data_IF_627893984523
#
_entry.id   IF_627893984523
#
_cell.length_a   1.000
_cell.length_b   1.000
_cell.length_c   1.000
_cell.angle_alpha   90.00
_cell.angle_beta   90.00
_cell.angle_gamma   90.00
#
_symmetry.space_group_name_H-M   'P 1'
#
loop_
_entity.id
_entity.type
_entity.pdbx_description
1 polymer ?
#
# COMPACT_ATOMS: atom_id res chain seq x y z
N UNK A 1 16.68 -18.19 27.12
CA UNK A 1 16.54 -19.69 26.51
C UNK A 1 17.84 -20.09 26.69
N UNK A 2 17.80 -21.53 27.10
CA UNK A 2 18.96 -21.64 26.85
C UNK A 2 19.63 -22.13 25.38
N UNK A 3 20.30 -22.23 25.18
CA UNK A 3 21.39 -22.57 23.80
C UNK A 3 22.89 -23.79 24.08
N UNK A 4 23.37 -24.20 23.43
CA UNK A 4 24.61 -24.62 23.72
C UNK A 4 25.77 -24.10 23.76
N UNK A 5 25.95 -22.67 23.07
CA UNK A 5 26.81 -21.50 23.18
C UNK A 5 26.74 -20.21 24.37
N UNK A 6 25.31 -20.56 24.81
CA UNK A 6 25.00 -19.58 25.70
C UNK A 6 23.70 -19.63 26.40
N UNK A 7 23.29 -18.36 26.25
CA UNK A 7 21.70 -18.28 26.75
C UNK A 7 21.25 -16.81 25.79
N UNK A 8 20.57 -17.04 25.72
CA UNK A 8 19.48 -15.69 24.40
C UNK A 8 18.16 -14.78 25.16
N UNK A 9 18.13 -13.88 25.59
CA UNK A 9 16.99 -13.21 26.07
C UNK A 9 15.80 -13.14 24.74
N UNK A 10 14.74 -13.66 24.84
CA UNK A 10 13.65 -14.51 24.39
C UNK A 10 12.45 -13.22 24.97
N UNK A 11 11.18 -13.17 24.20
CA UNK A 11 9.99 -12.59 24.28
C UNK A 11 9.15 -13.44 25.77
N UNK A 12 8.36 -13.17 26.37
CA UNK A 12 6.98 -13.94 26.56
C UNK A 12 6.67 -14.85 26.19
N UNK A 13 6.17 -14.73 24.96
CA UNK A 13 5.50 -14.90 23.53
C UNK A 13 6.47 -16.41 23.38
N UNK A 14 7.34 -15.91 22.77
CA UNK A 14 8.23 -17.28 22.75
C UNK A 14 8.84 -18.12 24.00
N UNK A 15 9.05 -17.97 24.79
CA UNK A 15 9.01 -18.35 25.77
C UNK A 15 7.79 -19.59 25.99
N UNK A 16 6.30 -19.28 25.75
CA UNK A 16 5.17 -19.52 25.78
C UNK A 16 5.30 -20.68 25.10
N UNK A 17 5.58 -20.13 23.61
CA UNK A 17 5.65 -21.16 22.00
C UNK A 17 6.46 -22.29 22.38
N UNK A 18 8.19 -21.97 22.94
CA UNK A 18 8.63 -22.97 23.13
C UNK A 18 8.16 -23.79 24.11
N UNK A 19 7.91 -23.54 25.34
CA UNK A 19 7.12 -24.37 26.21
C UNK A 19 5.82 -25.28 25.58
N UNK A 20 5.06 -24.69 24.93
CA UNK A 20 3.66 -25.29 24.47
C UNK A 20 4.49 -26.51 23.60
N UNK A 21 5.25 -26.41 22.81
CA UNK A 21 6.40 -27.42 21.83
C UNK A 21 6.75 -28.51 22.44
N UNK A 22 7.51 -28.27 23.85
CA UNK A 22 7.83 -29.13 24.54
C UNK A 22 8.16 -28.74 26.11
N UNK A 23 7.47 -29.33 27.07
CA UNK A 23 7.95 -28.73 28.05
C UNK A 23 9.20 -29.01 28.99
N UNK A 24 9.77 -30.06 28.30
CA UNK A 24 10.61 -31.51 28.62
C UNK A 24 10.71 -31.55 30.30
N UNK A 25 9.41 -31.96 30.50
CA UNK A 25 9.27 -32.22 32.26
C UNK A 25 8.76 -31.56 33.16
N UNK A 26 9.38 -30.08 32.62
CA UNK A 26 9.30 -29.12 33.51
C UNK A 26 7.68 -28.27 33.55
N UNK A 27 6.96 -27.97 34.49
CA UNK A 27 5.78 -27.64 35.22
C UNK A 27 5.72 -25.95 34.63
N UNK A 28 7.28 -25.35 35.11
CA UNK A 28 7.79 -24.12 35.02
C UNK A 28 9.12 -23.70 34.55
N UNK A 29 9.21 -22.42 34.54
CA UNK A 29 10.51 -21.84 33.84
C UNK A 29 11.69 -22.26 35.39
N UNK A 30 13.04 -22.70 35.16
CA UNK A 30 13.57 -21.89 36.61
C UNK A 30 13.84 -21.19 36.51
N UNK A 31 13.62 -20.45 38.22
CA UNK A 31 14.53 -19.27 38.13
C UNK A 31 15.43 -19.39 38.60
N UNK A 32 16.50 -18.54 37.64
CA UNK A 32 18.08 -18.35 37.89
C UNK A 32 18.26 -17.08 38.56
N UNK A 33 19.14 -16.91 39.56
CA UNK A 33 19.35 -15.55 40.05
C UNK A 33 20.26 -14.68 38.91
N UNK A 34 20.61 -13.38 39.21
CA UNK A 34 21.74 -12.46 38.66
C UNK A 34 22.92 -13.31 38.09
N UNK A 35 23.51 -13.40 39.44
CA UNK A 35 25.05 -13.77 39.71
C UNK A 35 25.34 -15.02 38.52
N UNK A 36 24.14 -16.55 38.58
CA UNK A 36 24.70 -17.28 37.56
C UNK A 36 24.59 -16.60 36.27
N UNK A 37 23.71 -15.89 35.37
CA UNK A 37 23.91 -14.98 34.43
C UNK A 37 24.63 -14.14 34.08
N UNK A 38 25.48 -13.80 34.98
CA UNK A 38 26.71 -13.04 34.74
C UNK A 38 28.04 -14.05 34.40
N UNK A 39 28.13 -15.26 35.06
CA UNK A 39 28.57 -15.91 34.13
C UNK A 39 28.75 -16.73 33.08
N UNK A 40 27.66 -16.43 32.69
CA UNK A 40 26.96 -17.44 31.21
C UNK A 40 26.49 -16.34 29.88
N UNK A 41 27.61 -16.65 28.95
CA UNK A 41 27.88 -15.72 27.42
C UNK A 41 26.24 -15.30 27.07
N UNK A 42 25.93 -14.39 26.72
CA UNK A 42 24.57 -13.90 26.18
C UNK A 42 24.93 -13.85 24.52
N UNK A 43 23.90 -14.69 23.54
CA UNK A 43 24.12 -15.13 22.48
C UNK A 43 22.79 -15.01 21.35
N UNK A 44 22.80 -14.35 20.38
CA UNK A 44 21.61 -13.74 19.44
C UNK A 44 21.36 -14.70 18.67
N UNK A 45 21.45 -16.24 18.23
CA UNK A 45 22.25 -16.87 17.35
C UNK A 45 20.62 -17.28 16.32
N UNK A 46 19.66 -17.02 17.15
CA UNK A 46 18.08 -17.28 16.74
C UNK A 46 17.38 -16.34 16.60
N UNK A 47 17.06 -15.71 15.60
CA UNK A 47 16.36 -15.00 15.03
C UNK A 47 14.73 -14.53 15.97
N UNK A 48 14.89 -14.41 17.20
CA UNK A 48 13.25 -14.10 17.76
C UNK A 48 12.97 -13.59 18.04
N UNK A 49 13.60 -12.48 17.59
CA UNK A 49 12.85 -10.62 17.31
C UNK A 49 11.42 -10.94 16.42
N UNK A 50 11.63 -11.63 15.31
CA UNK A 50 10.38 -11.23 14.53
C UNK A 50 8.90 -12.20 15.07
N UNK A 51 9.20 -12.51 16.30
CA UNK A 51 8.01 -13.19 16.72
C UNK A 51 7.36 -11.45 17.84
N UNK A 52 6.17 -11.80 18.39
CA UNK A 52 5.80 -10.76 18.92
C UNK A 52 6.44 -10.44 20.21
N UNK A 53 6.21 -9.45 21.11
CA UNK A 53 7.18 -8.96 22.44
C UNK A 53 6.48 -10.07 23.63
N UNK A 54 4.75 -9.64 23.94
CA UNK A 54 3.84 -10.56 24.15
C UNK A 54 2.92 -11.14 23.47
N UNK A 55 1.87 -11.19 24.44
CA UNK A 55 0.14 -11.86 24.26
C UNK A 55 -0.71 -10.97 22.61
N UNK A 56 -0.70 -11.35 21.72
CA UNK A 56 -1.75 -10.62 20.93
C UNK A 56 -3.12 -10.20 21.25
N UNK A 57 -3.74 -9.05 21.05
CA UNK A 57 -4.97 -8.72 21.37
C UNK A 57 -5.60 -9.10 19.49
N UNK A 58 -6.58 -9.61 19.51
CA UNK A 58 -7.26 -10.39 18.40
C UNK A 58 -8.31 -8.82 18.15
N UNK A 59 -8.38 -8.73 16.74
CA UNK A 59 -9.52 -7.43 16.89
C UNK A 59 -10.46 -8.00 16.43
N UNK A 60 -12.07 -7.76 16.65
CA UNK A 60 -13.18 -8.30 16.59
C UNK A 60 -13.68 -7.74 15.41
N UNK A 61 -13.43 -8.50 14.18
CA UNK A 61 -13.81 -7.78 12.85
C UNK A 61 -15.13 -7.27 12.90
N UNK A 62 -16.48 -7.80 13.51
CA UNK A 62 -17.32 -7.25 13.55
C UNK A 62 -17.92 -6.19 14.09
N UNK A 63 -17.15 -6.08 15.19
CA UNK A 63 -17.34 -4.34 15.57
C UNK A 63 -15.92 -3.34 14.58
N UNK A 64 -15.05 -3.87 14.01
CA UNK A 64 -14.03 -2.96 13.47
C UNK A 64 -14.00 -4.10 11.92
N UNK A 65 -14.83 -3.61 11.27
CA UNK A 65 -14.45 -4.32 9.91
C UNK A 65 -13.11 -3.93 8.92
N UNK A 66 -12.96 -2.45 9.21
CA UNK A 66 -12.03 -1.74 8.41
C UNK A 66 -10.66 -2.09 8.89
N UNK A 67 -9.67 -2.72 7.78
CA UNK A 67 -8.53 -2.40 8.21
C UNK A 67 -7.59 -1.69 6.85
N UNK A 68 -7.11 -0.31 7.59
CA UNK A 68 -6.29 0.32 6.46
C UNK A 68 -4.73 -0.22 6.53
N UNK A 69 -3.51 0.11 5.72
CA UNK A 69 -2.46 0.34 5.87
C UNK A 69 -2.36 1.65 5.01
N UNK A 70 -1.10 2.97 5.88
CA UNK A 70 -1.15 3.69 5.09
C UNK A 70 0.89 3.90 5.35
N UNK A 71 1.26 4.73 3.98
CA UNK A 71 2.28 5.14 3.79
C UNK A 71 2.33 6.57 3.94
N UNK A 72 3.37 7.27 4.37
CA UNK A 72 3.54 8.45 4.66
C UNK A 72 5.14 8.97 4.80
N UNK A 73 5.68 9.80 3.53
CA UNK A 73 7.04 10.36 3.37
C UNK A 73 6.94 11.89 2.89
N UNK A 74 7.37 12.55 4.31
CA UNK A 74 7.49 13.83 3.79
C UNK A 74 8.68 14.00 3.04
N UNK A 75 9.02 15.54 2.45
CA UNK A 75 9.81 15.64 1.39
C UNK A 75 10.84 16.11 2.48
N UNK A 76 11.50 16.11 3.60
CA UNK A 76 12.71 16.63 4.29
C UNK A 76 12.74 14.75 4.97
N UNK A 77 11.86 13.82 5.29
CA UNK A 77 12.18 12.75 5.92
C UNK A 77 12.67 11.41 5.20
N UNK A 78 14.41 11.12 5.91
CA UNK A 78 14.63 10.20 5.53
C UNK A 78 14.40 9.19 5.19
N UNK A 79 12.85 8.49 5.68
CA UNK A 79 12.54 7.52 5.96
C UNK A 79 11.12 7.66 5.95
N UNK A 80 10.27 6.45 5.14
CA UNK A 80 8.79 6.51 5.20
C UNK A 80 8.43 5.95 6.50
N UNK A 81 6.96 6.29 6.89
CA UNK A 81 6.50 5.25 8.04
C UNK A 81 4.81 4.67 7.50
N UNK A 82 4.81 3.55 8.36
CA UNK A 82 3.62 2.51 7.30
C UNK A 82 2.92 2.40 9.10
N UNK A 83 1.67 2.80 8.74
CA UNK A 83 1.27 2.49 9.71
C UNK A 83 -0.10 1.64 9.42
N UNK A 84 -0.64 0.63 10.78
CA UNK A 84 -2.30 -0.36 10.07
C UNK A 84 -2.84 0.27 11.09
N UNK A 85 -4.06 0.54 10.37
CA UNK A 85 -5.49 0.87 11.48
C UNK A 85 -6.63 -0.10 11.24
N UNK A 86 -7.04 -0.06 12.29
CA UNK A 86 -8.46 -0.96 12.22
C UNK A 86 -9.63 -0.71 13.09
N UNK A 87 -10.64 -0.47 12.38
CA UNK A 87 -12.02 -0.04 12.89
C UNK A 87 -13.11 0.11 12.23
N UNK A 88 -14.24 0.73 12.87
CA UNK A 88 -15.72 0.97 11.85
C UNK A 88 -15.53 1.43 10.24
N UNK A 89 -14.56 2.44 9.76
CA UNK A 89 -14.57 2.74 8.46
C UNK A 89 -13.83 3.60 7.97
N UNK A 90 -13.25 4.15 6.69
CA UNK A 90 -11.87 4.53 6.07
C UNK A 90 -11.63 5.69 7.42
N UNK A 91 -10.27 6.00 7.35
CA UNK A 91 -10.00 6.81 8.36
C UNK A 91 -10.02 8.37 7.78
N UNK A 92 -11.04 8.87 7.40
CA UNK A 92 -11.50 10.28 6.81
C UNK A 92 -12.55 10.50 7.28
N UNK A 93 -12.72 11.91 7.40
CA UNK A 93 -13.99 12.45 7.67
C UNK A 93 -15.26 11.80 6.47
N UNK A 94 -16.47 12.00 7.75
CA UNK A 94 -18.14 11.13 6.76
C UNK A 94 -18.30 11.99 5.44
N UNK A 95 -17.64 13.12 5.51
CA UNK A 95 -18.05 14.54 4.52
C UNK A 95 -17.43 13.78 3.42
N UNK A 96 -16.32 13.38 3.31
CA UNK A 96 -15.20 12.87 2.26
C UNK A 96 -16.08 11.58 1.01
N UNK A 97 -17.57 11.16 2.05
CA UNK A 97 -17.99 9.58 1.15
C UNK A 97 -18.41 9.83 0.01
N UNK A 98 -18.76 11.42 -0.49
CA UNK A 98 -19.56 11.69 -1.94
C UNK A 98 -18.06 12.03 -2.81
N UNK A 99 -17.01 11.89 -2.43
CA UNK A 99 -16.11 12.00 -3.49
C UNK A 99 -15.25 10.70 -3.21
N UNK A 100 -15.63 9.79 -3.43
CA UNK A 100 -15.52 8.35 -3.65
C UNK A 100 -16.00 7.96 -4.58
N UNK A 101 -14.70 7.53 -5.82
CA UNK A 101 -15.21 7.27 -6.95
C UNK A 101 -14.68 6.13 -7.26
N UNK A 102 -15.54 5.11 -7.97
CA UNK A 102 -15.81 3.66 -8.12
C UNK A 102 -14.63 3.82 -9.11
N UNK A 103 -13.75 2.68 -8.97
CA UNK A 103 -12.91 2.55 -10.51
C UNK A 103 -13.25 1.94 -11.48
N UNK A 104 -13.07 1.99 -12.66
CA UNK A 104 -13.46 1.09 -14.16
C UNK A 104 -11.94 0.01 -14.01
N UNK A 105 -11.94 -1.21 -13.85
CA UNK A 105 -11.79 -2.01 -13.76
C UNK A 105 -11.46 -3.01 -14.87
N UNK A 106 -10.33 -3.00 -16.21
CA UNK A 106 -10.36 -3.96 -17.11
C UNK A 106 -9.81 -5.28 -16.62
N UNK A 107 -9.77 -5.88 -15.44
CA UNK A 107 -9.36 -7.15 -15.03
C UNK A 107 -10.05 -7.17 -13.46
N UNK A 108 -11.26 -8.15 -14.39
CA UNK A 108 -12.32 -8.68 -13.01
C UNK A 108 -11.83 -9.95 -11.87
N UNK A 109 -10.54 -9.80 -12.20
CA UNK A 109 -10.18 -10.81 -11.67
C UNK A 109 -10.26 -10.85 -9.91
N UNK A 110 -10.46 -11.41 -9.07
CA UNK A 110 -9.99 -11.49 -7.24
C UNK A 110 -8.60 -10.89 -7.51
N UNK A 111 -7.88 -11.35 -7.87
CA UNK A 111 -6.23 -10.95 -7.73
C UNK A 111 -6.10 -9.96 -8.71
N UNK A 112 -6.85 -8.63 -9.19
CA UNK A 112 -6.19 -7.68 -9.64
C UNK A 112 -5.76 -6.68 -8.43
N UNK A 113 -4.99 -5.98 -8.97
CA UNK A 113 -4.19 -5.12 -7.93
C UNK A 113 -4.66 -3.78 -7.95
N UNK A 114 -6.25 -3.99 -9.01
CA UNK A 114 -6.25 -2.30 -8.95
C UNK A 114 -7.63 -2.24 -8.05
N UNK A 115 -7.25 -1.45 -7.09
CA UNK A 115 -8.88 -0.87 -6.23
C UNK A 115 -10.37 -0.44 -6.79
N UNK A 116 -11.24 -1.61 -5.86
CA UNK A 116 -12.65 -1.27 -6.26
C UNK A 116 -13.09 0.38 -6.58
N UNK A 117 -12.17 1.11 -5.52
CA UNK A 117 -12.81 2.19 -5.40
C UNK A 117 -11.76 3.60 -4.89
N UNK A 118 -11.81 4.77 -4.69
CA UNK A 118 -10.89 5.75 -5.10
C UNK A 118 -10.84 7.07 -4.17
N UNK A 119 -10.26 7.18 -3.02
CA UNK A 119 -10.36 8.89 -2.41
C UNK A 119 -9.35 9.58 -2.70
N UNK A 120 -9.44 10.80 -3.62
CA UNK A 120 -8.55 11.18 -3.47
C UNK A 120 -8.32 12.89 -3.17
N UNK A 121 -8.04 13.01 -2.14
CA UNK A 121 -8.60 14.19 -1.21
C UNK A 121 -8.19 15.35 -2.15
N UNK A 122 -9.02 17.04 -1.67
CA UNK A 122 -8.38 17.91 -2.11
C UNK A 122 -7.09 18.56 -1.33
N UNK A 123 -6.38 19.16 -2.81
CA UNK A 123 -4.99 19.60 -2.43
C UNK A 123 -3.85 18.35 -2.28
N UNK A 124 -4.52 17.27 -2.58
CA UNK A 124 -3.16 15.81 -2.88
C UNK A 124 -2.38 16.21 -4.07
N UNK A 125 -1.08 15.61 -3.41
CA UNK A 125 0.39 15.89 -4.93
C UNK A 125 -0.65 15.25 -5.66
N UNK A 126 -0.89 15.45 -6.98
CA UNK A 126 -1.12 14.94 -7.98
C UNK A 126 0.34 14.57 -8.98
N UNK A 127 1.56 14.72 -8.92
CA UNK A 127 2.47 14.33 -9.65
C UNK A 127 3.59 13.53 -8.44
N UNK A 128 3.84 12.57 -8.87
CA UNK A 128 4.62 11.73 -7.91
C UNK A 128 5.83 10.91 -9.03
N UNK A 129 6.54 10.63 -8.30
CA UNK A 129 7.64 9.85 -8.49
C UNK A 129 7.53 8.44 -7.68
N UNK A 130 7.62 6.98 -8.31
CA UNK A 130 7.53 5.61 -8.17
C UNK A 130 9.04 5.63 -7.14
N UNK A 131 8.43 4.96 -5.53
CA UNK A 131 9.95 4.51 -5.07
C UNK A 131 9.54 2.73 -5.16
N UNK A 132 10.47 2.21 -4.60
CA UNK A 132 10.28 0.51 -3.87
C UNK A 132 9.40 0.80 -2.63
N UNK A 133 9.00 -0.46 -2.63
CA UNK A 133 8.08 -0.40 -0.90
C UNK A 133 8.53 -0.38 0.49
N UNK A 134 9.84 -0.66 0.35
CA UNK A 134 11.10 0.05 1.34
C UNK A 134 11.08 1.13 2.17
N UNK A 135 10.74 1.26 3.53
CA UNK A 135 10.72 2.44 3.94
C UNK A 135 12.02 3.72 4.46
N UNK A 136 13.47 2.18 3.87
CA UNK A 136 14.46 3.63 3.30
C UNK A 136 14.44 3.75 2.06
N UNK A 137 13.81 3.76 1.21
CA UNK A 137 13.91 4.08 -0.48
C UNK A 137 14.16 5.40 -0.38
N UNK A 138 14.73 5.75 -1.25
CA UNK A 138 15.39 7.35 -1.74
C UNK A 138 15.13 7.15 -3.32
N UNK A 139 15.03 6.13 -4.14
CA UNK A 139 14.71 5.56 -5.37
C UNK A 139 13.88 6.90 -5.91
N UNK A 140 13.74 7.14 -7.34
CA UNK A 140 12.97 8.19 -7.88
C UNK A 140 13.07 7.25 -9.64
N UNK A 141 11.82 6.33 -9.52
CA UNK A 141 12.10 5.59 -10.36
C UNK A 141 11.57 5.89 -12.21
N UNK A 142 10.53 6.18 -11.64
CA UNK A 142 9.26 6.50 -12.82
C UNK A 142 8.30 7.63 -12.35
N UNK A 143 7.88 8.40 -13.51
CA UNK A 143 7.07 9.68 -13.02
C UNK A 143 5.33 9.07 -13.80
N UNK A 144 4.57 9.74 -12.52
CA UNK A 144 3.05 9.51 -12.50
C UNK A 144 2.06 11.13 -12.38
N UNK A 145 1.50 11.23 -13.02
CA UNK A 145 0.63 12.08 -12.66
C UNK A 145 -0.70 11.18 -12.27
N UNK A 146 -1.43 12.14 -11.16
CA UNK A 146 -2.31 10.82 -10.48
C UNK A 146 -3.82 12.13 -10.11
N UNK A 147 -4.51 11.72 -11.32
CA UNK A 147 -6.01 12.39 -11.41
C UNK A 147 -7.08 12.11 -10.05
N UNK A 148 -7.71 13.39 -9.84
CA UNK A 148 -8.73 13.03 -8.41
C UNK A 148 -9.40 12.31 -8.80
N UNK A 149 -9.99 11.48 -9.83
CA UNK A 149 -10.93 10.71 -10.12
C UNK A 149 -10.12 9.12 -10.13
N UNK A 150 -8.55 8.88 -9.61
CA UNK A 150 -8.11 8.08 -9.43
C UNK A 150 -7.03 7.17 -10.33
N UNK A 151 -7.32 7.90 -11.75
CA UNK A 151 -6.31 6.96 -12.63
C UNK A 151 -4.98 7.54 -12.66
N UNK A 152 -3.96 7.16 -12.81
CA UNK A 152 -2.59 7.14 -12.93
C UNK A 152 -2.19 7.27 -14.38
N UNK A 153 -1.42 8.15 -14.82
CA UNK A 153 -0.79 8.39 -16.02
C UNK A 153 0.81 8.44 -16.00
N UNK A 154 1.36 7.39 -16.66
CA UNK A 154 2.69 7.29 -16.56
C UNK A 154 3.16 8.69 -17.65
N UNK A 155 4.40 9.52 -17.26
CA UNK A 155 5.00 10.23 -17.55
C UNK A 155 6.21 9.94 -18.32
N UNK A 156 6.61 9.94 -19.55
CA UNK A 156 8.09 9.81 -20.17
C UNK A 156 8.99 10.95 -19.57
N UNK A 157 10.19 10.57 -19.25
CA UNK A 157 11.10 10.99 -18.41
C UNK A 157 12.22 11.74 -19.12
N UNK A 158 11.81 12.27 -20.27
CA UNK A 158 12.76 12.82 -21.64
C UNK A 158 12.44 14.76 -21.05
N UNK A 159 13.42 15.58 -21.63
CA UNK A 159 13.11 16.77 -21.52
C UNK A 159 12.11 17.65 -22.27
N UNK A 160 11.80 17.47 -23.41
CA UNK A 160 10.86 17.21 -24.21
C UNK A 160 9.03 17.34 -23.31
N UNK A 161 8.97 16.28 -22.83
CA UNK A 161 7.86 15.68 -22.75
C UNK A 161 7.72 16.54 -21.25
N UNK A 162 8.58 16.75 -20.56
CA UNK A 162 8.69 17.23 -19.25
C UNK A 162 8.54 18.91 -19.47
N UNK A 163 9.07 19.85 -20.32
CA UNK A 163 8.99 20.95 -20.71
C UNK A 163 7.44 21.35 -21.08
N UNK A 164 6.95 20.41 -22.06
CA UNK A 164 5.76 20.79 -22.71
C UNK A 164 4.54 20.44 -21.65
N UNK A 165 4.87 19.98 -20.34
CA UNK A 165 3.99 19.75 -19.50
C UNK A 165 4.10 20.52 -18.18
N UNK A 166 5.31 21.15 -18.30
CA UNK A 166 6.09 21.89 -17.55
C UNK A 166 6.02 21.51 -16.06
N UNK A 167 6.77 20.47 -15.69
CA UNK A 167 7.09 19.69 -14.55
C UNK A 167 8.36 19.62 -14.53
N UNK A 168 9.10 19.85 -13.35
CA UNK A 168 10.25 19.87 -12.49
C UNK A 168 10.50 18.30 -11.88
N UNK A 169 10.81 17.21 -12.42
CA UNK A 169 10.95 16.01 -11.65
C UNK A 169 11.37 15.84 -10.59
N UNK A 170 12.33 17.33 -9.83
CA UNK A 170 12.79 17.20 -8.61
C UNK A 170 11.60 17.49 -7.70
N UNK A 171 10.31 18.15 -8.47
CA UNK A 171 9.38 18.45 -7.56
C UNK A 171 8.10 16.99 -7.42
N UNK A 172 8.33 16.00 -8.00
CA UNK A 172 7.31 15.20 -7.97
C UNK A 172 7.98 14.40 -6.11
N UNK A 173 6.34 14.13 -5.75
CA UNK A 173 6.30 13.74 -4.49
C UNK A 173 6.79 12.41 -4.62
N UNK A 174 7.37 11.61 -3.88
CA UNK A 174 7.61 10.48 -3.67
C UNK A 174 6.60 8.92 -3.24
N UNK A 175 6.30 8.52 -3.73
CA UNK A 175 5.00 7.35 -3.38
C UNK A 175 5.59 5.94 -3.60
N UNK A 176 4.87 4.50 -2.66
CA UNK A 176 5.61 4.16 -2.81
C UNK A 176 4.63 2.60 -3.73
N UNK A 177 5.57 2.23 -5.04
CA UNK A 177 5.15 1.63 -6.11
C UNK A 177 3.67 0.80 -5.49
N UNK A 178 3.89 -0.53 -4.77
CA UNK A 178 2.92 -1.08 -4.23
C UNK A 178 1.58 -0.36 -3.76
N UNK A 179 1.31 0.99 -3.84
CA UNK A 179 0.23 1.83 -3.46
C UNK A 179 -0.50 2.41 -4.91
N UNK A 180 0.52 3.17 -5.34
CA UNK A 180 0.23 3.58 -6.95
C UNK A 180 -0.03 3.23 -7.47
N UNK A 181 -0.05 1.53 -7.60
CA UNK A 181 -0.41 0.53 -8.52
C UNK A 181 -1.57 0.52 -8.60
N UNK A 182 -2.27 0.66 -7.64
CA UNK A 182 -4.02 0.45 -7.01
C UNK A 182 -5.02 1.07 -7.85
N UNK A 183 -4.26 2.42 -8.46
CA UNK A 183 -4.74 3.57 -9.18
C UNK A 183 -5.14 2.72 -10.75
N UNK A 184 -6.00 3.22 -11.22
CA UNK A 184 -6.81 2.76 -12.18
C UNK A 184 -5.71 3.67 -13.43
N UNK A 185 -5.09 2.59 -14.55
CA UNK A 185 -4.54 2.42 -15.70
C UNK A 185 -4.80 3.48 -16.42
N UNK A 186 -4.20 4.89 -16.71
CA UNK A 186 -4.74 5.76 -17.93
C UNK A 186 -3.39 5.76 -19.37
N UNK A 187 -3.33 6.35 -20.46
CA UNK A 187 -2.74 6.45 -21.32
C UNK A 187 -1.03 7.08 -21.06
N UNK A 188 -0.02 6.49 -21.24
CA UNK A 188 1.29 7.49 -20.95
C UNK A 188 1.49 8.62 -21.36
N UNK A 189 1.76 9.91 -20.79
CA UNK A 189 1.97 11.49 -21.35
C UNK A 189 3.22 11.23 -21.88
N UNK A 190 3.22 10.57 -23.47
CA UNK A 190 4.36 10.85 -23.85
C UNK A 190 3.95 11.71 -25.10
N UNK A 191 5.19 12.42 -26.09
CA UNK A 191 5.00 12.82 -27.55
C UNK A 191 4.30 11.41 -28.71
N UNK A 192 4.94 10.31 -28.24
CA UNK A 192 4.80 9.24 -28.98
C UNK A 192 3.13 9.00 -28.48
N UNK A 193 2.36 8.60 -27.69
CA UNK A 193 1.51 8.76 -26.92
C UNK A 193 0.44 9.34 -28.02
N UNK A 194 0.66 11.09 -27.83
CA UNK A 194 -0.13 11.68 -28.63
C UNK A 194 -0.33 11.66 -29.99
N UNK A 195 0.85 11.23 -30.92
CA UNK A 195 0.64 11.40 -31.66
C UNK A 195 0.14 9.85 -32.83
N UNK A 196 -0.95 9.10 -31.28
CA UNK A 196 -1.42 8.08 -32.18
C UNK A 196 -2.97 8.64 -32.07
N UNK A 197 -3.69 8.33 -33.10
CA UNK A 197 -4.99 8.63 -33.46
C UNK A 197 -6.01 7.96 -32.57
N UNK A 198 -6.75 8.24 -31.18
CA UNK A 198 -7.10 7.25 -30.09
C UNK A 198 -8.77 7.29 -30.51
N UNK A 199 -9.30 6.43 -31.37
CA UNK A 199 -10.75 6.86 -30.95
C UNK A 199 -11.31 5.75 -29.94
N UNK A 200 -11.55 6.33 -28.98
CA UNK A 200 -12.17 5.88 -27.65
C UNK A 200 -13.11 6.24 -28.04
N UNK A 201 -14.39 5.08 -27.93
CA UNK A 201 -15.53 5.01 -27.75
C UNK A 201 -15.84 3.87 -26.57
N UNK A 202 -16.41 3.93 -25.35
CA UNK A 202 -17.06 3.35 -24.75
C UNK A 202 -17.88 2.21 -25.71
N UNK A 203 -17.35 0.65 -25.07
CA UNK A 203 -18.09 -0.37 -25.73
C UNK A 203 -19.59 -0.02 -24.82
N UNK A 204 -20.25 0.80 -25.30
CA UNK A 204 -21.59 0.39 -25.18
C UNK A 204 -22.57 -0.37 -26.24
N UNK A 205 -22.42 -1.65 -25.74
CA UNK A 205 -23.29 -2.55 -26.91
C UNK A 205 -24.32 -2.24 -27.67
N UNK A 206 -24.05 -2.52 -28.77
CA UNK A 206 -24.95 -1.70 -29.87
C UNK A 206 -25.36 -0.30 -30.04
N UNK A 207 -24.73 0.34 -31.08
CA UNK A 207 -25.33 1.49 -31.61
C UNK A 207 -27.18 1.19 -32.02
N UNK A 208 -27.77 1.92 -31.10
CA UNK A 208 -29.17 2.04 -31.56
C UNK A 208 -29.81 2.50 -32.94
N UNK A 209 -29.89 1.71 -33.63
CA UNK A 209 -30.78 2.88 -34.77
C UNK A 209 -32.04 3.71 -34.40
N UNK A 210 -31.46 4.66 -34.26
CA UNK A 210 -32.41 5.70 -33.99
C UNK A 210 -33.53 5.90 -35.47
N UNK A 211 -34.62 4.73 -35.86
CA UNK A 211 -35.49 4.66 -36.71
C UNK A 211 -36.23 6.04 -36.17
N UNK A 212 -36.77 7.20 -36.67
CA UNK A 212 -37.66 8.03 -36.45
C UNK A 212 -38.56 7.62 -37.87
N UNK A 213 -39.90 7.23 -37.43
CA UNK A 213 -41.22 7.07 -38.22
C UNK A 213 -41.21 8.32 -38.76
N UNK A 214 -41.20 8.45 -39.71
CA UNK A 214 -41.93 9.98 -40.47
C UNK A 214 -43.24 9.31 -40.81
N UNK A 215 -44.05 10.04 -39.91
CA UNK A 215 -46.18 10.66 -39.34
C UNK A 215 -45.90 11.12 -41.23
N UNK A 216 -46.56 10.03 -41.76
CA UNK A 216 -47.13 10.67 -43.11
C UNK A 216 -48.31 11.51 -43.12
N UNK A 217 -48.13 12.85 -43.63
CA UNK A 217 -49.36 13.56 -43.42
C UNK A 217 -50.71 12.84 -44.55
N UNK A 218 -51.84 13.58 -43.89
CA UNK A 218 -53.09 13.68 -44.15
C UNK A 218 -53.06 13.40 -45.80
#
# INVERSE_FOLDING_TARGET
MLLPDGVQKISSFVADLLRSANSYGAAAPRVVTPDVLVHTPQVTSLPVEYYPAGRLNFVDTAADPTTCVSWEKASTDPQARVAVYNGRGLPVPPSMDSRIVRLVRDDRAPASVVATQVLVLPGAANFVTSTSGVITAESRESLFWVSGNGVRFGIANDEATLRALGLDPGAAVQAPWPLLRTFAAGPALSRDAALLARDTVPTLGQVAIVTTTAKAGA
#
